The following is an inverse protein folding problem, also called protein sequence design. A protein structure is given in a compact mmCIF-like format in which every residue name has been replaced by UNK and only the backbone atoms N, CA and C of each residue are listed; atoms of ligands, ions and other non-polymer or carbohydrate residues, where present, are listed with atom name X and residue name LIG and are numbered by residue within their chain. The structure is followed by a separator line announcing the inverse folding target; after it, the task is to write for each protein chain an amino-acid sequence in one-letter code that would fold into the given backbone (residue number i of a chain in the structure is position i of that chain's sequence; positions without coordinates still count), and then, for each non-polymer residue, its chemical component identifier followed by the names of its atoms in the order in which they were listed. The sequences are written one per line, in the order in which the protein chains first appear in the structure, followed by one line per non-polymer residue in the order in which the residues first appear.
data_IF_361554406291
#
_entry.id   IF_361554406291
#
_cell.length_a   1.000
_cell.length_b   1.000
_cell.length_c   1.000
_cell.angle_alpha   90.00
_cell.angle_beta   90.00
_cell.angle_gamma   90.00
#
_symmetry.space_group_name_H-M   'P 1'
#
loop_
_entity.id
_entity.type
_entity.pdbx_description
1 polymer ?
#
# COMPACT_ATOMS: atom_id res chain seq x y z
N UNK A 1 -27.29 -5.43 -9.39
CA UNK A 1 -26.55 -4.49 -9.29
C UNK A 1 -25.00 -4.77 -8.81
N UNK A 2 -24.26 -4.04 -9.61
CA UNK A 2 -23.09 -4.81 -9.76
C UNK A 2 -22.51 -4.16 -8.18
N UNK A 3 -21.80 -4.28 -8.07
CA UNK A 3 -21.01 -4.16 -6.79
C UNK A 3 -19.91 -3.87 -6.90
N UNK A 4 -19.26 -4.64 -8.05
CA UNK A 4 -17.71 -4.32 -8.17
C UNK A 4 -17.21 -2.80 -7.89
N UNK A 5 -18.32 -1.40 -8.68
CA UNK A 5 -17.38 -0.58 -8.82
C UNK A 5 -17.50 -0.12 -7.22
N UNK A 6 -19.06 -0.24 -6.50
CA UNK A 6 -19.11 0.29 -5.21
C UNK A 6 -17.93 -0.12 -4.16
N UNK A 7 -17.60 -0.96 -4.40
CA UNK A 7 -16.25 -1.59 -3.96
C UNK A 7 -15.35 -0.43 -3.64
N UNK A 8 -15.21 0.54 -4.35
CA UNK A 8 -13.96 1.01 -4.65
C UNK A 8 -14.34 2.79 -3.83
N UNK A 9 -14.30 2.49 -2.93
CA UNK A 9 -14.73 4.01 -2.13
C UNK A 9 -13.61 4.29 -0.86
N UNK A 10 -13.09 5.50 -0.64
CA UNK A 10 -12.52 5.96 0.20
C UNK A 10 -12.00 4.95 1.40
N UNK A 11 -13.14 4.93 1.97
CA UNK A 11 -12.95 3.96 3.54
C UNK A 11 -12.16 2.78 3.23
N UNK A 12 -13.12 1.76 1.87
CA UNK A 12 -12.82 0.94 1.95
C UNK A 12 -10.64 1.02 1.60
N UNK A 13 -10.88 1.69 0.48
CA UNK A 13 -9.32 1.66 0.82
C UNK A 13 -8.49 2.27 1.76
N UNK A 14 -8.68 2.93 2.56
CA UNK A 14 -8.05 3.21 4.09
C UNK A 14 -8.45 2.10 4.97
N UNK A 15 -9.13 1.36 4.42
CA UNK A 15 -9.64 0.10 5.78
C UNK A 15 -8.92 -0.93 5.03
N UNK A 16 -8.34 -1.43 4.12
CA UNK A 16 -7.57 -2.23 3.52
C UNK A 16 -6.01 -1.84 3.90
N UNK A 17 -5.95 -0.77 3.91
CA UNK A 17 -4.31 0.12 4.11
C UNK A 17 -4.09 0.02 5.83
N UNK A 18 -4.87 -0.07 6.63
CA UNK A 18 -5.09 -0.38 8.01
C UNK A 18 -4.96 -1.71 8.08
N UNK A 19 -5.31 -3.13 7.18
CA UNK A 19 -5.35 -4.14 7.36
C UNK A 19 -3.72 -4.49 7.04
N UNK A 20 -3.00 -3.68 6.71
CA UNK A 20 -1.78 -4.07 6.14
C UNK A 20 -0.32 -4.39 7.37
N UNK A 21 -0.52 -5.73 8.06
CA UNK A 21 0.94 -5.40 9.39
C UNK A 21 2.37 -4.99 9.33
N UNK A 22 2.74 -4.37 10.30
CA UNK A 22 3.61 -4.07 10.34
C UNK A 22 4.88 -5.23 9.55
N UNK A 23 5.72 -4.79 9.15
CA UNK A 23 6.69 -5.82 8.35
C UNK A 23 6.18 -6.25 6.65
N UNK A 24 5.17 -5.68 6.30
CA UNK A 24 4.73 -6.24 5.22
C UNK A 24 4.00 -5.10 4.43
N UNK A 25 4.03 -4.99 2.96
CA UNK A 25 3.60 -4.41 2.18
C UNK A 25 2.39 -4.79 1.26
N UNK A 26 1.79 -3.72 0.84
CA UNK A 26 0.94 -4.12 -0.79
C UNK A 26 1.02 -2.98 -1.68
N UNK A 27 0.97 -3.20 -2.82
CA UNK A 27 1.01 -2.41 -3.74
C UNK A 27 0.05 -1.72 -3.92
N UNK A 28 -0.20 -0.21 -4.84
CA UNK A 28 -1.56 0.57 -4.81
C UNK A 28 -2.37 -0.31 -5.82
N UNK A 29 -2.02 -1.12 -6.97
CA UNK A 29 -2.82 -1.92 -7.56
C UNK A 29 -3.69 -2.86 -6.25
N UNK A 30 -2.66 -3.51 -5.11
CA UNK A 30 -3.52 -4.48 -4.97
C UNK A 30 -4.46 -4.29 -3.96
N UNK A 31 -4.45 -2.66 -3.80
CA UNK A 31 -5.68 -1.94 -2.70
C UNK A 31 -6.80 -1.38 -3.71
N UNK A 32 -6.51 -1.01 -5.20
CA UNK A 32 -7.54 -0.81 -6.12
C UNK A 32 -7.03 -1.91 -7.64
N UNK A 33 -7.34 -2.57 -7.67
CA UNK A 33 -6.74 -3.67 -8.82
C UNK A 33 -7.41 -2.66 -10.47
N UNK A 34 -6.60 -2.77 -11.13
CA UNK A 34 -7.24 -1.89 -12.40
C UNK A 34 -6.99 -0.72 -12.34
N UNK A 35 -6.91 0.59 -11.07
CA UNK A 35 -6.93 1.33 -10.75
C UNK A 35 -6.11 2.13 -9.60
N UNK A 36 -4.65 1.96 -9.65
CA UNK A 36 -3.82 2.16 -8.74
C UNK A 36 -3.53 3.91 -8.56
N UNK A 37 -3.96 4.39 -8.93
CA UNK A 37 -3.87 6.06 -9.47
C UNK A 37 -5.11 5.98 -7.86
N UNK A 38 -5.91 5.40 -8.54
CA UNK A 38 -7.37 5.55 -7.33
C UNK A 38 -6.82 5.86 -5.50
N UNK A 39 -5.80 4.64 -5.25
CA UNK A 39 -5.28 4.85 -3.94
C UNK A 39 -4.34 5.76 -3.79
N UNK A 40 -3.69 6.13 -4.85
CA UNK A 40 -2.79 6.87 -4.08
C UNK A 40 -3.47 8.61 -4.08
N UNK A 41 -4.49 8.56 -4.54
CA UNK A 41 -5.82 9.99 -4.35
C UNK A 41 -6.03 9.99 -3.15
N UNK A 42 -6.38 8.86 -2.62
CA UNK A 42 -7.53 8.44 -1.27
C UNK A 42 -6.20 9.16 -0.32
N UNK A 43 -5.09 8.00 -0.53
CA UNK A 43 -4.00 8.36 0.78
C UNK A 43 -3.62 10.06 0.73
N UNK A 44 -3.08 10.87 -0.47
CA UNK A 44 -3.12 12.09 -0.72
C UNK A 44 -4.07 12.89 0.15
N UNK A 45 -4.91 12.60 0.02
CA UNK A 45 -6.18 13.50 -0.26
C UNK A 45 -6.77 13.25 1.76
N UNK A 46 -6.79 12.30 2.08
CA UNK A 46 -7.33 11.74 3.34
C UNK A 46 -6.85 12.61 4.73
N UNK A 47 -7.64 12.76 5.58
CA UNK A 47 -6.81 13.04 6.91
C UNK A 47 -6.79 12.17 7.93
N UNK A 48 -6.95 10.92 7.43
CA UNK A 48 -7.33 9.76 8.25
C UNK A 48 -5.57 9.30 8.47
N UNK A 49 -5.40 8.65 9.94
CA UNK A 49 -4.10 7.99 10.37
C UNK A 49 -4.27 6.93 9.94
N UNK A 50 -3.36 6.46 8.91
CA UNK A 50 -3.12 5.09 8.49
C UNK A 50 -1.75 5.02 8.08
N UNK A 51 -1.17 3.31 8.09
CA UNK A 51 -0.65 3.24 7.56
C UNK A 51 0.38 3.49 6.44
N UNK A 52 0.27 4.74 5.72
CA UNK A 52 0.63 4.69 4.39
C UNK A 52 1.86 4.24 3.99
N UNK A 53 2.79 4.14 4.98
CA UNK A 53 4.26 3.89 4.10
C UNK A 53 4.45 2.53 3.65
N UNK A 54 3.03 1.74 4.11
CA UNK A 54 2.79 0.29 3.54
C UNK A 54 2.56 0.08 2.47
N UNK A 55 2.31 0.94 1.99
CA UNK A 55 2.33 0.90 0.20
C UNK A 55 2.91 1.28 -0.82
N UNK A 56 3.22 0.90 -1.36
CA UNK A 56 4.57 1.10 -2.50
C UNK A 56 3.98 0.75 -4.09
N UNK A 57 4.91 0.84 -5.22
CA UNK A 57 4.70 0.74 -6.58
C UNK A 57 4.65 -0.20 -6.62
N UNK A 58 4.34 -0.77 -7.67
CA UNK A 58 4.20 -2.19 -8.63
C UNK A 58 5.77 -3.07 -8.08
N UNK A 59 6.47 -2.31 -8.80
CA UNK A 59 7.59 -2.56 -8.66
C UNK A 59 8.48 -2.37 -7.16
N UNK A 60 7.92 -2.35 -6.21
CA UNK A 60 8.46 -1.66 -4.81
C UNK A 60 9.01 -0.74 -5.02
N UNK A 61 9.16 -0.20 -5.32
CA UNK A 61 9.86 1.67 -5.47
C UNK A 61 8.83 2.26 -4.39
N UNK A 62 9.48 3.31 -3.80
CA UNK A 62 8.68 4.36 -2.57
C UNK A 62 8.16 5.28 -3.42
N UNK A 63 7.22 6.17 -3.32
CA UNK A 63 6.85 6.99 -3.57
C UNK A 63 7.32 8.12 -2.91
N UNK A 64 7.50 8.15 -1.46
CA UNK A 64 7.37 8.95 -0.46
C UNK A 64 8.91 9.10 -0.22
N UNK A 65 9.88 8.67 -1.00
CA UNK A 65 11.23 8.96 -0.56
C UNK A 65 11.74 8.20 0.54
N UNK A 66 12.98 8.93 1.22
CA UNK A 66 13.25 8.34 2.35
C UNK A 66 12.32 8.29 3.76
N UNK A 67 11.40 9.30 3.77
CA UNK A 67 10.59 9.72 4.64
C UNK A 67 9.94 7.87 5.05
N UNK A 68 9.61 7.68 3.76
CA UNK A 68 8.76 5.88 3.95
C UNK A 68 9.85 5.13 4.19
N UNK A 69 11.01 5.42 3.07
CA UNK A 69 12.27 3.84 3.81
C UNK A 69 12.50 4.19 5.52
N UNK A 70 12.55 4.92 6.00
CA UNK A 70 12.98 4.92 7.74
C UNK A 70 11.53 4.49 8.31
N UNK A 71 10.43 4.71 8.01
CA UNK A 71 9.50 3.70 8.49
C UNK A 71 9.20 2.82 8.13
N UNK A 72 9.77 2.28 6.86
CA UNK A 72 9.83 0.70 6.42
C UNK A 72 10.61 0.06 7.20
N UNK A 73 12.05 0.71 7.23
CA UNK A 73 13.43 0.06 7.55
C UNK A 73 12.92 -0.71 8.89
N UNK A 74 12.14 0.96 10.11
CA UNK A 74 11.94 0.59 11.37
C UNK A 74 11.05 -0.65 11.38
N UNK A 75 9.91 -0.94 10.64
CA UNK A 75 9.46 -2.30 10.44
C UNK A 75 9.85 -3.53 10.27
N UNK A 76 11.44 -3.50 9.72
CA UNK A 76 11.96 -4.72 9.24
C UNK A 76 11.83 -5.09 8.08
N UNK A 77 11.32 -4.31 6.95
CA UNK A 77 10.59 -4.88 5.55
C UNK A 77 12.31 -4.97 4.96
N UNK A 78 12.07 -5.93 3.83
CA UNK A 78 13.27 -6.47 3.78
C UNK A 78 13.35 -5.37 2.39
N UNK A 79 14.48 -5.20 1.98
CA UNK A 79 14.96 -4.09 0.59
C UNK A 79 15.70 -4.88 -0.24
N UNK A 80 15.71 -4.45 -1.72
CA UNK A 80 16.65 -5.09 -2.37
C UNK A 80 17.32 -3.69 -3.23
N UNK A 81 18.37 -3.17 -2.86
CA UNK A 81 18.85 -1.52 -3.18
C UNK A 81 17.96 -1.19 -2.65
N UNK A 82 16.97 0.12 -3.28
CA UNK A 82 16.32 1.31 -3.09
C UNK A 82 14.64 0.60 -3.38
N UNK A 83 14.44 -0.86 -3.43
CA UNK A 83 13.22 -1.30 -3.54
C UNK A 83 12.91 -1.94 -2.65
N UNK A 84 11.75 -2.11 -1.96
CA UNK A 84 11.17 -2.98 -1.39
C UNK A 84 10.87 -4.91 -2.11
N UNK A 85 11.76 -5.44 -1.59
CA UNK A 85 12.20 -6.86 -2.14
C UNK A 85 10.01 -7.59 -2.15
N UNK A 86 9.31 -7.66 -2.84
CA UNK A 86 8.34 -7.93 -2.88
C UNK A 86 7.92 -9.12 -2.71
N UNK A 87 8.78 -10.17 -3.15
CA UNK A 87 8.98 -11.57 -2.73
C UNK A 87 8.62 -12.00 -1.16
N UNK A 88 8.96 -11.09 -0.60
CA UNK A 88 8.99 -11.66 0.64
C UNK A 88 8.13 -10.75 1.70
N UNK A 89 8.06 -9.60 1.16
CA UNK A 89 6.97 -8.18 1.83
C UNK A 89 5.77 -8.33 1.72
N UNK A 90 5.33 -8.64 0.44
CA UNK A 90 3.94 -8.07 -0.51
C UNK A 90 3.04 -9.44 0.26
N UNK A 91 1.77 -8.97 0.40
CA UNK A 91 0.78 -9.58 1.16
C UNK A 91 0.11 -10.49 0.17
N UNK A 92 0.50 -11.64 0.09
CA UNK A 92 -0.31 -12.98 -0.68
C UNK A 92 -1.89 -12.25 -1.02
N UNK A 93 -1.92 -12.21 -2.32
CA UNK A 93 -3.21 -12.15 -2.83
C UNK A 93 -4.47 -12.70 -2.36
N UNK A 94 -4.48 -14.05 -2.30
CA UNK A 94 -5.76 -14.78 -1.86
C UNK A 94 -5.73 -15.20 -0.42
N UNK A 95 -5.44 -14.09 0.62
CA UNK A 95 -4.59 -14.69 2.14
C UNK A 95 -5.93 -14.38 2.90
#
# INVERSE_FOLDING_TARGET
MSKGSQDRTPERVLDAVRAIPAGFVRTYGDLSPGAPRYTGTVLRTSDAEVPWWRVVRADGSLAQGERQRALLDAEGVPFRGDRVDLRIARIPYDV
#
